data_IF_659082101424
#
_entry.id   IF_659082101424
#
_cell.length_a   1.000
_cell.length_b   1.000
_cell.length_c   1.000
_cell.angle_alpha   90.00
_cell.angle_beta   90.00
_cell.angle_gamma   90.00
#
_symmetry.space_group_name_H-M   'P 1'
#
loop_
_entity.id
_entity.type
_entity.pdbx_description
1 polymer ?
#
# COMPACT_ATOMS: atom_id res chain seq x y z
N UNK A 1 -25.53 -19.36 -23.11
CA UNK A 1 -25.33 -17.96 -22.14
C UNK A 1 -24.04 -17.64 -22.12
N UNK A 2 -23.41 -16.47 -22.77
CA UNK A 2 -21.96 -16.15 -22.74
C UNK A 2 -21.23 -15.61 -21.00
N UNK A 3 -20.24 -15.98 -20.67
CA UNK A 3 -19.95 -15.50 -19.50
C UNK A 3 -18.79 -14.66 -19.57
N UNK A 4 -19.31 -13.58 -18.53
CA UNK A 4 -18.48 -12.09 -19.10
C UNK A 4 -17.24 -12.28 -18.53
N UNK A 5 -16.98 -13.34 -17.21
CA UNK A 5 -15.51 -13.76 -16.37
C UNK A 5 -15.19 -15.28 -15.86
N UNK A 6 -13.96 -15.91 -16.57
CA UNK A 6 -13.90 -17.13 -16.43
C UNK A 6 -14.41 -17.62 -15.25
N UNK A 7 -13.87 -16.44 -14.26
CA UNK A 7 -14.26 -17.01 -12.66
C UNK A 7 -15.42 -16.49 -11.68
N UNK A 8 -16.55 -15.81 -12.65
CA UNK A 8 -17.95 -15.42 -12.53
C UNK A 8 -17.52 -14.19 -11.48
N UNK A 9 -16.57 -13.64 -11.53
CA UNK A 9 -15.85 -12.46 -10.05
C UNK A 9 -15.55 -13.05 -9.05
N UNK A 10 -14.96 -14.57 -8.59
CA UNK A 10 -14.94 -15.10 -7.26
C UNK A 10 -13.69 -15.95 -7.70
N UNK A 11 -12.99 -16.00 -6.61
CA UNK A 11 -12.16 -16.79 -5.86
C UNK A 11 -12.51 -18.42 -5.68
N UNK A 12 -13.23 -18.61 -6.44
CA UNK A 12 -13.80 -20.18 -5.08
C UNK A 12 -12.92 -21.42 -5.93
N UNK A 13 -12.33 -21.60 -6.97
CA UNK A 13 -11.68 -22.87 -7.47
C UNK A 13 -12.12 -24.35 -6.31
N UNK A 14 -12.90 -25.04 -6.50
CA UNK A 14 -13.32 -26.12 -6.02
C UNK A 14 -13.96 -26.23 -4.98
N UNK A 15 -13.81 -25.10 -4.46
CA UNK A 15 -14.83 -24.94 -2.79
C UNK A 15 -16.25 -24.90 -3.27
N UNK A 16 -17.16 -25.39 -2.51
CA UNK A 16 -18.88 -25.10 -2.40
C UNK A 16 -19.07 -23.74 -1.91
N UNK A 17 -19.02 -24.15 -0.87
CA UNK A 17 -19.34 -22.44 -0.13
C UNK A 17 -18.26 -21.96 0.55
N UNK A 18 -18.23 -20.71 1.14
CA UNK A 18 -17.13 -19.89 1.89
C UNK A 18 -18.55 -18.59 2.31
N UNK A 19 -17.22 -18.65 3.70
CA UNK A 19 -17.60 -17.84 4.83
C UNK A 19 -18.12 -16.31 4.23
N UNK A 20 -19.21 -16.19 4.62
CA UNK A 20 -19.63 -14.66 4.19
C UNK A 20 -18.89 -13.09 5.20
N UNK A 21 -18.66 -12.38 4.72
CA UNK A 21 -18.04 -11.28 5.95
C UNK A 21 -19.02 -9.62 5.25
N UNK A 22 -19.27 -9.70 6.15
CA UNK A 22 -19.98 -7.89 5.94
C UNK A 22 -19.06 -7.00 5.82
N UNK A 23 -19.63 -6.36 4.42
CA UNK A 23 -19.15 -4.73 4.02
C UNK A 23 -18.85 -3.52 5.17
N UNK A 24 -17.82 -3.07 5.10
CA UNK A 24 -17.61 -2.52 6.08
C UNK A 24 -18.81 -0.84 6.04
N UNK A 25 -18.83 -0.59 4.84
CA UNK A 25 -19.35 0.83 4.65
C UNK A 25 -20.95 0.54 4.38
N UNK A 26 -21.73 -0.56 4.49
CA UNK A 26 -23.12 -0.83 3.77
C UNK A 26 -23.65 -2.36 4.67
N UNK A 27 -22.74 -2.61 5.71
CA UNK A 27 -22.93 -3.94 6.28
C UNK A 27 -23.35 -5.12 5.58
N UNK A 28 -23.13 -5.07 4.13
CA UNK A 28 -24.04 -5.88 3.21
C UNK A 28 -23.35 -7.71 3.51
N UNK A 29 -23.91 -8.60 3.59
CA UNK A 29 -23.26 -9.84 3.10
C UNK A 29 -22.65 -10.54 2.12
N UNK A 30 -21.50 -10.62 1.69
CA UNK A 30 -20.40 -10.52 0.78
C UNK A 30 -19.95 -12.12 0.91
N UNK A 31 -19.33 -12.85 0.28
CA UNK A 31 -18.98 -14.29 0.22
C UNK A 31 -17.40 -13.66 0.08
N UNK A 32 -16.66 -14.37 1.09
CA UNK A 32 -15.20 -13.91 1.35
C UNK A 32 -14.13 -14.22 -0.01
N UNK A 33 -14.31 -15.00 -1.16
CA UNK A 33 -13.98 -14.70 -2.29
C UNK A 33 -14.19 -13.71 -3.07
N UNK A 34 -15.39 -13.21 -2.77
CA UNK A 34 -16.26 -11.70 -3.85
C UNK A 34 -15.45 -10.22 -3.31
N UNK A 35 -15.58 -10.48 -1.96
CA UNK A 35 -14.96 -9.53 -1.33
C UNK A 35 -14.11 -8.70 -1.77
N UNK A 36 -13.66 -7.48 -1.90
CA UNK A 36 -12.70 -6.57 -2.43
C UNK A 36 -11.82 -6.32 -1.19
N UNK A 37 -10.58 -6.94 -0.97
CA UNK A 37 -10.22 -6.64 0.39
C UNK A 37 -8.90 -5.74 0.12
N UNK A 38 -9.05 -4.66 1.30
CA UNK A 38 -7.95 -3.84 1.07
C UNK A 38 -6.67 -3.38 2.56
N UNK A 39 -5.67 -3.83 2.16
CA UNK A 39 -4.96 -3.39 3.48
C UNK A 39 -4.27 -1.72 3.74
N UNK A 40 -4.96 -1.26 4.59
CA UNK A 40 -5.01 -0.04 4.78
C UNK A 40 -3.91 0.17 5.70
N UNK A 41 -2.56 0.39 5.80
CA UNK A 41 -1.75 0.70 7.03
C UNK A 41 -1.66 2.04 7.10
N UNK A 42 -2.18 2.95 7.95
CA UNK A 42 -2.14 3.91 8.42
C UNK A 42 -1.27 4.74 9.52
N UNK A 43 -0.26 5.58 9.69
CA UNK A 43 0.03 6.07 11.26
C UNK A 43 -1.35 6.12 11.93
N UNK A 44 -1.16 5.99 13.41
CA UNK A 44 -2.22 6.50 13.89
C UNK A 44 -2.03 7.86 14.50
N UNK A 45 -1.18 8.77 13.90
CA UNK A 45 -1.38 10.08 13.54
C UNK A 45 -1.05 10.69 12.73
N UNK A 46 -1.86 11.52 12.33
CA UNK A 46 -2.09 12.18 10.50
C UNK A 46 -0.46 13.38 10.37
N UNK A 47 0.18 13.00 9.47
CA UNK A 47 1.53 13.71 8.76
C UNK A 47 1.56 15.06 9.30
N UNK A 48 0.29 15.91 9.55
CA UNK A 48 0.75 17.68 9.86
C UNK A 48 0.81 17.45 11.73
N UNK A 49 0.09 16.38 12.41
CA UNK A 49 -0.03 16.78 13.47
C UNK A 49 1.40 16.15 14.29
N UNK A 50 1.88 15.00 13.47
CA UNK A 50 3.68 14.68 14.16
C UNK A 50 4.39 15.35 14.11
N UNK A 51 4.32 16.73 14.00
CA UNK A 51 5.41 17.37 14.36
C UNK A 51 4.91 18.30 16.42
N UNK A 52 3.37 18.58 16.27
CA UNK A 52 3.19 19.03 17.52
C UNK A 52 2.91 17.90 18.40
N UNK A 53 2.74 16.93 18.09
CA UNK A 53 2.80 15.54 18.60
C UNK A 53 4.31 15.32 19.47
N UNK A 54 5.43 15.30 18.96
CA UNK A 54 6.57 15.17 18.84
C UNK A 54 7.01 16.51 19.59
N UNK A 55 6.82 17.14 19.73
CA UNK A 55 7.37 18.55 20.53
C UNK A 55 6.50 18.67 21.86
N UNK A 56 5.35 18.31 21.81
CA UNK A 56 4.94 18.03 23.49
C UNK A 56 4.94 17.07 24.27
N UNK A 57 5.44 15.61 23.31
CA UNK A 57 5.53 14.68 23.84
C UNK A 57 7.25 14.70 24.82
N UNK A 58 6.96 14.09 26.08
CA UNK A 58 8.52 14.21 27.10
C UNK A 58 9.69 13.39 26.46
N UNK A 59 9.60 12.33 25.16
CA UNK A 59 10.58 12.03 24.56
C UNK A 59 10.95 13.07 23.75
N UNK A 60 12.40 13.28 24.17
CA UNK A 60 13.12 14.38 23.10
C UNK A 60 13.73 13.86 22.25
N UNK A 61 13.58 13.89 21.34
CA UNK A 61 14.44 13.77 20.32
C UNK A 61 15.14 14.84 19.45
N UNK A 62 16.44 14.62 19.82
CA UNK A 62 17.78 15.43 19.66
C UNK A 62 17.86 15.72 17.96
N UNK A 63 17.60 16.71 17.19
CA UNK A 63 18.05 17.23 16.37
C UNK A 63 19.40 17.72 16.19
N UNK A 64 20.84 17.24 15.66
CA UNK A 64 22.33 17.96 15.78
C UNK A 64 22.98 17.25 16.78
N UNK A 65 24.09 17.09 15.99
CA UNK A 65 25.28 16.75 16.65
C UNK A 65 25.38 16.75 18.16
N UNK A 66 26.32 15.86 19.09
CA UNK A 66 27.23 15.35 20.29
C UNK A 66 28.25 14.58 20.01
N UNK A 67 29.54 14.71 20.60
CA UNK A 67 30.79 14.09 20.73
C UNK A 67 30.55 12.37 21.38
N UNK A 68 31.41 11.67 20.84
CA UNK A 68 31.51 10.83 21.14
C UNK A 68 32.25 10.40 22.91
N UNK A 69 31.37 9.51 23.87
CA UNK A 69 31.47 9.57 25.20
C UNK A 69 32.66 8.53 25.66
N UNK A 70 33.93 9.91 26.47
CA UNK A 70 34.94 9.21 26.69
C UNK A 70 34.51 8.84 28.48
N UNK A 71 33.47 8.25 28.60
CA UNK A 71 33.34 7.25 30.09
C UNK A 71 32.57 6.01 30.25
N UNK A 72 32.67 5.13 30.96
CA UNK A 72 32.35 3.69 30.87
C UNK A 72 30.85 3.77 31.81
N UNK A 73 30.71 4.43 32.07
CA UNK A 73 29.51 4.84 33.61
C UNK A 73 28.04 4.81 32.53
N UNK A 74 27.82 5.15 31.09
CA UNK A 74 27.13 5.38 30.20
C UNK A 74 26.11 4.05 29.54
N UNK A 75 26.60 2.62 29.72
CA UNK A 75 26.56 1.71 29.29
C UNK A 75 25.26 1.07 29.46
N UNK A 76 24.25 1.35 30.74
CA UNK A 76 23.04 1.07 31.36
C UNK A 76 22.01 2.74 31.29
N UNK A 77 22.26 3.50 30.78
CA UNK A 77 21.70 4.91 30.30
C UNK A 77 21.43 4.44 28.85
N UNK A 78 21.79 3.72 27.87
CA UNK A 78 21.62 3.30 26.27
C UNK A 78 20.02 2.77 26.15
N UNK A 79 19.64 2.24 27.08
CA UNK A 79 18.51 1.27 26.54
C UNK A 79 16.94 2.18 26.85
N UNK A 80 17.15 3.36 26.77
CA UNK A 80 16.14 4.44 26.68
C UNK A 80 15.67 4.70 25.29
N UNK A 81 15.35 4.28 24.12
CA UNK A 81 14.80 4.82 22.99
C UNK A 81 14.09 5.74 23.28
N UNK A 82 14.92 7.42 22.98
CA UNK A 82 14.40 8.50 23.42
C UNK A 82 13.68 9.02 22.33
N UNK A 83 13.07 8.33 21.63
CA UNK A 83 11.80 8.97 20.28
C UNK A 83 10.97 7.83 20.41
N UNK A 84 9.66 8.84 20.38
CA UNK A 84 8.47 8.36 20.19
C UNK A 84 8.28 7.67 19.27
N UNK A 85 8.30 6.41 18.88
CA UNK A 85 8.05 5.73 17.78
C UNK A 85 6.70 5.98 17.63
N UNK A 86 5.78 6.37 16.68
CA UNK A 86 4.28 6.47 16.40
C UNK A 86 3.61 5.40 15.83
N UNK A 87 2.98 4.27 16.68
CA UNK A 87 2.60 3.06 15.79
C UNK A 87 1.49 3.40 14.96
N UNK A 88 1.16 2.52 14.18
CA UNK A 88 0.69 2.13 12.94
C UNK A 88 -0.29 1.19 13.03
N UNK A 89 -1.77 1.69 12.37
CA UNK A 89 -3.29 1.00 12.42
C UNK A 89 -3.08 -0.12 10.99
N UNK A 90 -3.17 -1.04 11.32
CA UNK A 90 -3.23 -2.64 10.41
C UNK A 90 -4.57 -2.46 10.43
N UNK A 91 -5.26 -1.92 8.88
CA UNK A 91 -6.68 -2.27 9.31
C UNK A 91 -7.27 -3.61 8.11
N UNK A 92 -7.87 -4.43 7.62
CA UNK A 92 -7.99 -5.06 6.44
C UNK A 92 -9.63 -5.16 6.38
N UNK A 93 -9.98 -3.68 5.07
CA UNK A 93 -11.02 -3.61 4.96
C UNK A 93 -11.49 -4.66 3.98
N UNK A 94 -13.23 -5.02 4.11
CA UNK A 94 -13.60 -5.62 2.92
C UNK A 94 -14.58 -5.13 2.78
N UNK A 95 -14.97 -4.84 1.26
CA UNK A 95 -16.04 -3.78 0.84
C UNK A 95 -16.80 -4.89 -0.15
N UNK A 96 -18.09 -4.74 -0.49
CA UNK A 96 -19.12 -5.22 -1.69
C UNK A 96 -18.50 -4.46 -2.65
N UNK A 97 -19.06 -4.96 -3.55
CA UNK A 97 -18.37 -4.33 -5.22
C UNK A 97 -19.41 -2.90 -5.28
N UNK A 98 -20.51 -2.61 -5.35
CA UNK A 98 -21.55 -1.88 -5.09
C UNK A 98 -20.04 -0.36 -4.60
N UNK A 99 -20.31 -0.67 -2.65
CA UNK A 99 -19.03 0.29 -2.51
C UNK A 99 -17.98 0.84 -3.32
N UNK A 100 -17.20 -0.68 -3.41
CA UNK A 100 -15.64 -0.10 -4.27
C UNK A 100 -15.82 0.32 -5.08
N UNK A 101 -17.26 0.34 -6.04
CA UNK A 101 -17.13 1.03 -7.45
C UNK A 101 -17.41 2.38 -6.63
N UNK A 102 -18.52 2.53 -5.82
CA UNK A 102 -19.05 4.06 -5.53
C UNK A 102 -17.50 4.96 -4.97
N UNK A 103 -16.76 4.45 -4.01
CA UNK A 103 -15.67 4.68 -3.79
C UNK A 103 -14.72 4.70 -4.50
N UNK A 104 -14.49 4.60 -6.01
CA UNK A 104 -13.37 4.10 -7.12
C UNK A 104 -12.00 3.32 -6.41
N UNK A 105 -12.30 2.67 -5.50
CA UNK A 105 -11.16 1.50 -5.07
C UNK A 105 -11.27 0.45 -6.52
N UNK A 106 -12.00 0.21 -7.01
CA UNK A 106 -12.22 -0.56 -8.16
C UNK A 106 -12.88 -0.11 -8.91
N UNK A 107 -11.61 0.35 -10.28
CA UNK A 107 -12.50 1.04 -11.55
C UNK A 107 -13.43 0.07 -13.04
N UNK A 108 -14.03 0.33 -13.98
CA UNK A 108 -14.91 -0.58 -14.43
C UNK A 108 -13.64 -0.50 -15.54
N UNK A 109 -13.27 -1.73 -16.16
CA UNK A 109 -11.56 -2.11 -17.00
C UNK A 109 -12.33 -2.17 -18.38
N UNK A 110 -11.70 -2.40 -19.37
CA UNK A 110 -12.03 -2.91 -20.96
C UNK A 110 -12.34 -4.77 -20.74
N UNK A 111 -12.61 -5.33 -21.65
CA UNK A 111 -13.07 -6.49 -21.57
C UNK A 111 -11.67 -7.62 -21.97
N UNK A 112 -10.52 -6.82 -22.22
CA UNK A 112 -8.96 -7.27 -22.39
C UNK A 112 -8.61 -6.80 -20.87
N UNK A 113 -8.81 -5.41 -20.73
CA UNK A 113 -7.98 -5.20 -19.02
C UNK A 113 -8.85 -5.61 -18.04
N UNK A 114 -9.86 -6.43 -18.21
CA UNK A 114 -10.53 -7.01 -16.42
C UNK A 114 -9.47 -8.45 -16.34
N UNK A 115 -9.00 -9.23 -17.57
CA UNK A 115 -7.78 -10.27 -17.15
C UNK A 115 -6.68 -9.96 -16.65
N UNK A 116 -6.30 -8.58 -16.96
CA UNK A 116 -5.26 -8.33 -16.00
C UNK A 116 -5.52 -8.08 -14.30
N UNK A 117 -4.77 -9.39 -14.12
CA UNK A 117 -4.92 -9.18 -12.13
C UNK A 117 -3.86 -8.33 -11.29
N UNK A 118 -2.32 -7.95 -11.72
CA UNK A 118 -1.34 -7.37 -11.30
C UNK A 118 -2.33 -6.09 -10.72
N UNK A 119 -1.80 -5.84 -9.45
CA UNK A 119 -2.21 -4.51 -9.23
C UNK A 119 -1.52 -3.66 -9.93
N UNK A 120 -2.35 -2.22 -9.99
CA UNK A 120 -2.00 -1.04 -10.70
C UNK A 120 -0.87 -0.47 -9.90
N UNK A 121 0.45 -0.03 -11.16
CA UNK A 121 1.64 0.67 -10.86
C UNK A 121 1.72 1.36 -9.54
N UNK A 122 2.41 1.29 -8.21
CA UNK A 122 2.66 2.11 -7.38
C UNK A 122 3.32 3.32 -7.55
N UNK A 123 3.06 4.58 -7.75
CA UNK A 123 4.05 6.16 -8.24
C UNK A 123 5.08 5.80 -7.09
N UNK A 124 6.22 5.97 -7.11
CA UNK A 124 7.17 6.14 -6.55
C UNK A 124 7.74 7.64 -6.53
N UNK A 125 7.87 7.62 -5.70
CA UNK A 125 8.52 9.53 -5.75
C UNK A 125 10.02 8.79 -5.16
N UNK A 126 11.08 9.44 -6.50
CA UNK A 126 12.52 8.84 -6.55
C UNK A 126 12.67 10.47 -7.22
N UNK A 127 14.09 11.16 -6.20
CA UNK A 127 14.87 11.96 -6.25
C UNK A 127 13.88 13.62 -6.71
N UNK A 128 12.91 13.37 -5.82
CA UNK A 128 12.00 14.81 -6.16
C UNK A 128 11.28 14.68 -7.40
N UNK A 129 11.38 14.26 -8.39
CA UNK A 129 10.52 13.69 -9.34
C UNK A 129 9.56 12.41 -9.02
N UNK A 130 8.46 12.53 -9.73
CA UNK A 130 7.51 11.64 -9.23
C UNK A 130 7.48 10.60 -10.64
N UNK A 131 7.75 9.42 -10.17
CA UNK A 131 8.65 8.19 -11.28
C UNK A 131 6.88 7.53 -11.36
N UNK A 132 6.63 8.12 -12.10
CA UNK A 132 5.12 6.78 -12.85
C UNK A 132 5.59 5.38 -13.07
N UNK A 133 5.58 4.22 -12.43
CA UNK A 133 5.87 3.15 -13.13
C UNK A 133 5.60 2.14 -14.43
N UNK A 134 4.35 2.91 -14.95
CA UNK A 134 3.66 2.51 -16.15
C UNK A 134 4.60 2.79 -17.09
N UNK A 135 5.16 3.85 -16.87
CA UNK A 135 6.22 4.60 -17.88
C UNK A 135 7.34 4.03 -18.19
N UNK A 136 8.06 3.67 -16.93
CA UNK A 136 9.79 2.85 -16.75
C UNK A 136 9.81 1.56 -17.14
N UNK A 137 7.99 0.79 -17.13
CA UNK A 137 7.87 -0.65 -17.80
C UNK A 137 8.28 -0.29 -19.50
N UNK A 138 7.33 0.69 -19.94
CA UNK A 138 7.31 0.91 -21.58
C UNK A 138 8.38 1.39 -22.33
N UNK A 139 9.47 1.70 -21.13
CA UNK A 139 10.71 1.74 -22.08
C UNK A 139 11.46 1.07 -22.09
N UNK A 140 11.51 -0.01 -21.47
CA UNK A 140 12.31 -1.21 -21.08
C UNK A 140 12.23 -2.70 -22.07
N UNK A 141 10.67 -2.07 -22.79
CA UNK A 141 10.39 -3.07 -23.97
C UNK A 141 10.84 -2.89 -25.51
N UNK A 142 11.43 -1.60 -25.82
CA UNK A 142 11.87 -1.41 -27.14
C UNK A 142 13.10 -1.91 -27.30
N UNK A 143 12.63 -3.20 -28.00
CA UNK A 143 13.82 -3.53 -29.20
C UNK A 143 15.28 -2.25 -29.94
N UNK A 144 16.36 -3.04 -29.17
CA UNK A 144 17.31 -1.82 -29.68
C UNK A 144 17.55 -1.94 -31.67
N UNK A 145 16.89 -0.97 -31.75
CA UNK A 145 16.83 -0.46 -33.26
C UNK A 145 17.71 0.45 -33.65
N UNK A 146 19.27 -0.34 -34.02
CA UNK A 146 19.95 0.76 -34.16
C UNK A 146 21.15 1.52 -33.48
N UNK A 147 22.36 1.15 -33.62
CA UNK A 147 23.56 1.99 -34.04
C UNK A 147 24.40 1.11 -35.17
N UNK A 148 24.85 1.21 -36.07
CA UNK A 148 25.23 0.95 -37.19
C UNK A 148 26.48 1.79 -37.18
N UNK A 149 27.56 0.80 -37.88
CA UNK A 149 28.60 1.23 -38.66
C UNK A 149 30.17 1.14 -37.94
N UNK A 150 30.67 0.31 -37.85
CA UNK A 150 32.39 -0.16 -38.16
C UNK A 150 32.76 -1.29 -39.27
N UNK A 151 33.14 -0.28 -40.05
CA UNK A 151 34.15 -1.06 -41.33
C UNK A 151 34.66 0.67 -41.81
#
# INVERSE_FOLDING_TARGET
>A
MTKKRRNGGRNKHGRGHTSFVRCSNCSRCVPKDKAIKRFTVRNMVESAAVRDISEASVYTGTSSSLPPPSSPTQLTQHFIRTEYAIPKLYIKIAYCVSCAIHSHVVRVRSREGRRNRAPPPRVRFKDGKKVNPAVTTAEGDKPAAGAAGAQ
#
